data_IF_654045942165
#
_entry.id   IF_654045942165
#
_cell.length_a   1.000
_cell.length_b   1.000
_cell.length_c   1.000
_cell.angle_alpha   90.00
_cell.angle_beta   90.00
_cell.angle_gamma   90.00
#
_symmetry.space_group_name_H-M   'P 1'
#
loop_
_entity.id
_entity.type
_entity.pdbx_description
1 polymer ?
#
# COMPACT_ATOMS: atom_id res chain seq x y z
N UNK A 1 -46.92 34.11 -16.53
CA UNK A 1 -46.21 33.24 -15.02
C UNK A 1 -44.26 33.25 -15.47
N UNK A 2 -44.12 34.05 -14.81
CA UNK A 2 -41.99 33.81 -15.13
C UNK A 2 -41.92 32.52 -14.50
N UNK A 3 -41.35 31.86 -15.36
CA UNK A 3 -40.21 30.74 -15.38
C UNK A 3 -38.91 31.67 -15.14
N UNK A 4 -38.93 32.05 -13.66
CA UNK A 4 -37.23 32.13 -13.13
C UNK A 4 -36.70 31.11 -13.39
N UNK A 5 -35.54 31.12 -14.68
CA UNK A 5 -34.59 30.38 -14.75
C UNK A 5 -33.59 29.93 -13.75
N UNK A 6 -33.96 29.30 -12.90
CA UNK A 6 -33.01 28.57 -11.88
C UNK A 6 -31.91 27.65 -12.01
N UNK A 7 -30.82 28.05 -12.24
CA UNK A 7 -29.47 27.70 -12.43
C UNK A 7 -29.28 27.36 -11.25
N UNK A 8 -28.48 25.77 -11.58
CA UNK A 8 -27.56 25.32 -11.02
C UNK A 8 -26.40 25.86 -10.82
N UNK A 9 -25.54 25.54 -9.38
CA UNK A 9 -24.62 26.11 -9.24
C UNK A 9 -23.48 25.93 -10.37
N UNK A 10 -22.72 26.71 -10.87
CA UNK A 10 -22.05 26.69 -12.02
C UNK A 10 -20.42 26.50 -11.76
N UNK A 11 -20.18 25.87 -10.36
CA UNK A 11 -18.76 25.21 -9.79
C UNK A 11 -19.56 23.71 -10.19
N UNK A 12 -20.13 23.02 -9.64
CA UNK A 12 -20.62 21.33 -9.25
C UNK A 12 -20.79 21.45 -11.00
N UNK A 13 -21.50 21.91 -11.75
CA UNK A 13 -22.10 21.62 -13.51
C UNK A 13 -20.72 21.65 -13.96
N UNK A 14 -19.82 22.73 -14.04
CA UNK A 14 -18.47 22.67 -14.41
C UNK A 14 -17.62 21.87 -13.77
N UNK A 15 -17.81 20.97 -12.82
CA UNK A 15 -16.74 19.99 -12.26
C UNK A 15 -17.42 18.88 -12.94
N UNK A 16 -18.72 18.66 -12.97
CA UNK A 16 -19.54 17.32 -13.79
C UNK A 16 -18.94 17.59 -15.07
N UNK A 17 -19.34 18.62 -15.96
CA UNK A 17 -18.68 18.91 -16.88
C UNK A 17 -17.11 18.16 -17.86
N UNK A 18 -16.24 18.95 -16.91
CA UNK A 18 -14.99 18.39 -16.45
C UNK A 18 -14.40 16.59 -16.74
N UNK A 19 -15.51 15.95 -15.60
CA UNK A 19 -15.51 14.54 -15.02
C UNK A 19 -16.34 13.65 -16.14
N UNK A 20 -17.12 14.30 -16.31
CA UNK A 20 -17.75 13.12 -17.35
C UNK A 20 -17.81 13.05 -18.77
N UNK A 21 -17.50 11.67 -19.70
CA UNK A 21 -17.22 11.53 -20.48
C UNK A 21 -18.31 12.08 -21.66
N UNK A 22 -17.84 12.64 -22.92
CA UNK A 22 -19.08 13.25 -23.58
C UNK A 22 -20.04 12.57 -23.88
N UNK A 23 -20.33 11.22 -24.37
CA UNK A 23 -21.24 10.41 -24.82
C UNK A 23 -22.46 10.05 -23.96
N UNK A 24 -21.81 10.47 -22.17
CA UNK A 24 -23.32 10.44 -21.09
C UNK A 24 -23.28 11.95 -20.80
N UNK A 25 -22.69 12.54 -20.55
CA UNK A 25 -23.21 13.61 -20.38
C UNK A 25 -24.51 14.37 -20.46
N UNK A 26 -25.10 14.46 -21.78
CA UNK A 26 -25.97 15.09 -22.21
C UNK A 26 -27.66 14.64 -20.99
N UNK A 27 -27.61 13.17 -21.03
CA UNK A 27 -28.42 12.29 -20.36
C UNK A 27 -28.52 12.29 -18.69
N UNK A 28 -27.28 12.45 -18.17
CA UNK A 28 -27.07 12.85 -16.69
C UNK A 28 -27.34 14.12 -15.69
N UNK A 29 -26.43 15.14 -16.78
CA UNK A 29 -26.71 16.34 -17.20
C UNK A 29 -28.88 16.55 -16.70
N UNK A 30 -29.20 16.20 -17.96
CA UNK A 30 -30.97 16.30 -17.74
C UNK A 30 -31.40 15.76 -16.41
N UNK A 31 -31.02 14.65 -16.09
CA UNK A 31 -31.74 13.85 -14.92
C UNK A 31 -31.10 14.81 -13.83
N UNK A 32 -30.37 15.26 -13.53
CA UNK A 32 -29.64 16.14 -12.61
C UNK A 32 -30.58 17.44 -12.41
N UNK A 33 -30.60 18.06 -13.39
CA UNK A 33 -31.01 19.26 -13.84
C UNK A 33 -32.37 19.36 -13.31
N UNK A 34 -33.40 18.62 -14.19
CA UNK A 34 -34.43 18.31 -13.82
C UNK A 34 -35.18 17.67 -12.54
N UNK A 35 -33.93 16.53 -11.72
CA UNK A 35 -34.50 16.86 -9.76
C UNK A 35 -34.03 18.15 -9.22
N UNK A 36 -33.29 19.05 -9.58
CA UNK A 36 -32.82 20.35 -8.83
C UNK A 36 -33.55 21.35 -9.21
N UNK A 37 -34.46 21.21 -10.17
CA UNK A 37 -35.15 21.97 -10.31
C UNK A 37 -36.90 21.48 -9.45
N UNK A 38 -37.23 20.19 -9.45
CA UNK A 38 -37.80 19.96 -8.55
C UNK A 38 -37.70 20.36 -7.17
N UNK A 39 -36.50 19.87 -6.66
CA UNK A 39 -35.49 20.39 -5.23
C UNK A 39 -36.36 21.99 -5.12
N UNK A 40 -35.77 23.11 -6.29
CA UNK A 40 -35.86 24.13 -5.93
C UNK A 40 -37.53 24.45 -5.43
N UNK A 41 -38.71 24.19 -6.52
CA UNK A 41 -39.74 23.77 -6.22
C UNK A 41 -40.34 23.92 -5.23
N UNK A 42 -39.91 22.62 -4.28
CA UNK A 42 -40.35 22.22 -3.02
C UNK A 42 -39.63 22.37 -1.75
N UNK A 43 -38.04 23.21 -1.68
CA UNK A 43 -37.82 23.52 -0.93
C UNK A 43 -37.06 24.78 -1.17
N UNK A 44 -36.72 25.35 -2.18
CA UNK A 44 -36.50 26.65 -2.41
C UNK A 44 -34.96 26.61 -2.85
N UNK A 45 -34.21 27.37 -3.11
CA UNK A 45 -32.78 27.75 -4.09
C UNK A 45 -31.65 26.83 -3.21
N UNK A 46 -31.85 27.25 -2.12
CA UNK A 46 -30.80 27.34 -0.94
C UNK A 46 -30.29 25.81 -0.83
N UNK A 47 -31.42 24.87 -0.68
CA UNK A 47 -31.67 23.72 -0.35
C UNK A 47 -31.59 22.89 -1.53
N UNK A 48 -32.16 23.10 -2.46
CA UNK A 48 -31.98 22.78 -3.42
C UNK A 48 -30.40 22.67 -4.29
N UNK A 49 -29.67 23.36 -4.02
CA UNK A 49 -28.07 23.80 -4.46
C UNK A 49 -27.38 22.78 -3.57
N UNK A 50 -27.67 22.74 -2.52
CA UNK A 50 -26.62 21.68 -1.54
C UNK A 50 -27.40 20.23 -1.64
N UNK A 51 -28.63 19.60 -2.44
CA UNK A 51 -29.24 18.53 -2.40
C UNK A 51 -28.22 18.06 -4.29
N UNK A 52 -28.62 18.93 -5.09
CA UNK A 52 -27.47 19.06 -6.09
C UNK A 52 -26.14 18.70 -6.52
N UNK A 53 -25.38 19.74 -5.25
CA UNK A 53 -24.04 19.36 -4.91
C UNK A 53 -23.31 17.81 -4.78
N UNK A 54 -24.58 17.47 -3.36
CA UNK A 54 -24.58 16.12 -3.33
C UNK A 54 -24.71 14.86 -4.04
N UNK A 55 -25.11 15.24 -4.45
CA UNK A 55 -26.35 14.29 -5.52
C UNK A 55 -24.87 13.91 -6.93
N UNK A 56 -24.64 15.14 -7.28
CA UNK A 56 -23.11 15.51 -8.49
C UNK A 56 -21.78 14.59 -7.71
N UNK A 57 -21.59 15.02 -6.20
CA UNK A 57 -20.29 14.58 -5.27
C UNK A 57 -21.17 12.68 -5.19
N UNK A 58 -22.15 12.27 -4.88
CA UNK A 58 -22.73 10.70 -4.89
C UNK A 58 -22.52 10.83 -6.27
N UNK A 59 -22.60 11.05 -7.05
CA UNK A 59 -22.51 10.40 -8.72
C UNK A 59 -20.93 10.00 -8.31
N UNK A 60 -19.86 10.19 -7.45
CA UNK A 60 -18.92 10.28 -7.27
C UNK A 60 -18.44 9.06 -6.37
N UNK A 61 -19.84 8.04 -6.11
CA UNK A 61 -19.49 6.92 -5.65
C UNK A 61 -18.58 6.57 -5.33
N UNK A 62 -17.36 6.87 -3.60
CA UNK A 62 -16.20 6.07 -3.67
C UNK A 62 -16.11 3.95 -3.51
N UNK A 63 -17.18 4.06 -3.93
CA UNK A 63 -17.88 2.63 -4.36
C UNK A 63 -17.75 2.05 -5.66
N UNK A 64 -17.77 2.79 -6.35
CA UNK A 64 -17.77 2.45 -7.83
C UNK A 64 -15.31 2.62 -7.81
N UNK A 65 -14.81 3.99 -7.25
CA UNK A 65 -13.43 3.36 -7.08
C UNK A 65 -12.87 2.46 -6.70
N UNK A 66 -13.48 1.97 -5.62
CA UNK A 66 -13.39 1.03 -5.20
C UNK A 66 -13.41 -0.60 -5.89
N UNK A 67 -14.08 -0.42 -6.72
CA UNK A 67 -14.05 -1.18 -8.18
C UNK A 67 -13.40 -1.35 -9.47
N UNK A 68 -12.48 0.18 -9.51
CA UNK A 68 -11.85 0.38 -10.71
C UNK A 68 -10.24 -0.52 -10.04
N UNK A 69 -10.38 -0.07 -8.95
CA UNK A 69 -9.10 -1.05 -8.56
C UNK A 69 -9.02 -2.16 -9.04
N UNK A 70 -10.07 -2.86 -9.39
CA UNK A 70 -10.17 -4.18 -9.78
C UNK A 70 -10.17 -3.72 -11.37
N UNK A 71 -10.59 -2.62 -12.24
CA UNK A 71 -10.42 -2.87 -13.25
C UNK A 71 -8.97 -2.28 -13.58
N UNK A 72 -8.13 -1.79 -12.71
CA UNK A 72 -7.14 -1.42 -13.25
C UNK A 72 -6.11 -2.81 -12.90
N UNK A 73 -6.52 -3.99 -12.10
CA UNK A 73 -5.79 -4.92 -11.90
C UNK A 73 -5.50 -5.71 -13.48
N UNK A 74 -5.64 -5.26 -14.63
CA UNK A 74 -5.50 -6.67 -15.78
C UNK A 74 -4.25 -6.20 -15.78
N UNK A 75 -3.48 -5.57 -15.58
CA UNK A 75 -2.26 -5.78 -16.12
C UNK A 75 -0.77 -5.21 -15.14
N UNK A 76 -0.99 -5.22 -13.76
CA UNK A 76 -0.60 -5.74 -12.44
C UNK A 76 -0.49 -6.83 -12.32
N UNK A 77 0.87 -7.87 -12.40
CA UNK A 77 0.87 -8.76 -11.80
C UNK A 77 0.39 -9.39 -10.50
N UNK A 78 -0.62 -10.35 -10.76
CA UNK A 78 -0.97 -10.35 -9.43
C UNK A 78 -0.11 -11.41 -8.55
N UNK A 79 0.77 -10.72 -7.64
CA UNK A 79 1.69 -11.08 -6.70
C UNK A 79 0.75 -11.48 -5.68
N UNK A 80 0.48 -13.17 -5.74
CA UNK A 80 0.11 -13.76 -5.11
C UNK A 80 0.32 -13.25 -3.45
N UNK A 81 -0.59 -13.22 -2.40
CA UNK A 81 -0.28 -12.76 -1.28
C UNK A 81 1.24 -13.93 -0.51
N UNK A 82 1.53 -15.16 -1.52
CA UNK A 82 2.30 -15.72 -1.07
C UNK A 82 3.85 -15.05 -1.63
N UNK A 83 3.66 -14.72 -2.75
CA UNK A 83 4.57 -13.79 -3.56
C UNK A 83 5.25 -12.45 -2.81
N UNK A 84 4.21 -12.01 -2.53
CA UNK A 84 4.20 -10.45 -1.92
C UNK A 84 5.03 -10.88 -0.22
N UNK A 85 4.66 -11.70 0.14
CA UNK A 85 5.50 -12.01 1.68
C UNK A 85 6.86 -11.92 1.26
N UNK A 86 7.31 -12.84 0.15
CA UNK A 86 8.66 -13.44 -0.37
C UNK A 86 9.44 -12.28 -0.79
N UNK A 87 8.52 -11.15 -1.80
CA UNK A 87 9.01 -9.70 -2.20
C UNK A 87 9.25 -9.27 -0.89
N UNK A 88 8.64 -8.96 -0.26
CA UNK A 88 8.85 -8.03 1.25
C UNK A 88 10.18 -8.62 2.07
N UNK A 89 10.44 -10.02 2.34
CA UNK A 89 11.80 -10.76 2.50
C UNK A 89 13.07 -10.24 1.87
N UNK A 90 12.80 -10.51 0.49
CA UNK A 90 13.90 -9.83 -0.85
C UNK A 90 14.43 -8.35 -0.26
N UNK A 91 13.05 -7.50 -0.35
CA UNK A 91 13.37 -6.21 -0.41
C UNK A 91 13.94 -5.76 1.37
N UNK A 92 13.65 -6.19 2.29
CA UNK A 92 14.34 -6.13 3.46
C UNK A 92 15.20 -6.58 3.31
N UNK A 93 15.69 -7.87 3.50
CA UNK A 93 16.88 -8.02 3.35
C UNK A 93 18.32 -7.79 2.38
N UNK A 94 17.74 -6.53 1.21
CA UNK A 94 18.58 -6.06 0.72
C UNK A 94 18.30 -4.29 0.61
N UNK A 95 17.58 -3.87 1.47
CA UNK A 95 17.78 -2.56 2.80
C UNK A 95 18.53 -2.50 3.67
N UNK A 96 18.49 -3.71 4.06
CA UNK A 96 19.67 -3.99 4.91
C UNK A 96 20.91 -4.35 4.71
N UNK A 97 21.59 -4.75 3.91
CA UNK A 97 22.80 -4.90 3.36
C UNK A 97 23.15 -3.23 2.66
N UNK A 98 22.16 -2.84 2.43
CA UNK A 98 22.54 -1.28 1.76
C UNK A 98 23.10 -0.47 2.94
N UNK A 99 22.68 -0.78 4.03
CA UNK A 99 23.46 0.25 5.39
C UNK A 99 24.68 -0.09 5.45
N UNK A 100 25.24 -1.28 5.47
CA UNK A 100 26.86 -1.29 5.85
C UNK A 100 27.50 -0.83 3.97
N UNK A 101 27.04 -1.03 3.08
CA UNK A 101 27.41 -0.97 1.15
C UNK A 101 27.63 0.33 1.44
N UNK A 102 26.46 1.23 1.83
CA UNK A 102 26.58 3.05 1.83
C UNK A 102 27.41 3.44 3.29
N UNK A 103 27.14 3.04 4.52
CA UNK A 103 28.40 2.88 5.47
C UNK A 103 29.56 3.64 5.52
N UNK A 104 30.46 1.62 4.40
CA UNK A 104 31.51 2.03 3.65
C UNK A 104 32.38 3.03 3.01
N UNK A 105 31.40 4.19 2.31
CA UNK A 105 31.49 5.21 1.47
C UNK A 105 32.05 6.39 2.42
N UNK A 106 31.87 6.04 4.14
CA UNK A 106 31.37 7.63 4.91
C UNK A 106 32.32 7.56 6.21
N UNK A 107 32.57 5.94 5.92
CA UNK A 107 33.74 5.67 7.28
C UNK A 107 34.45 4.62 6.96
N UNK A 108 35.40 4.32 7.42
CA UNK A 108 36.66 2.99 7.27
C UNK A 108 36.49 1.96 8.48
N UNK A 109 35.60 2.44 9.44
CA UNK A 109 34.98 1.42 10.81
C UNK A 109 34.40 0.38 9.99
N UNK A 110 33.59 0.82 9.00
CA UNK A 110 32.90 -0.30 8.36
C UNK A 110 33.82 -0.84 7.41
N UNK A 111 34.47 -2.26 7.88
CA UNK A 111 34.97 -2.47 6.17
C UNK A 111 34.63 -3.99 5.67
N UNK A 112 33.22 -3.78 5.11
CA UNK A 112 32.56 -5.52 4.83
C UNK A 112 33.23 -6.06 3.59
N UNK A 113 34.04 -6.70 3.21
CA UNK A 113 34.32 -7.54 2.31
C UNK A 113 32.81 -8.56 1.54
N UNK A 114 32.88 -8.31 0.23
CA UNK A 114 31.88 -9.11 -0.45
C UNK A 114 31.97 -10.53 0.47
N UNK A 115 32.81 -11.10 0.95
CA UNK A 115 32.20 -12.28 1.70
C UNK A 115 31.64 -12.26 2.88
N UNK A 116 31.11 -10.70 3.53
CA UNK A 116 30.58 -10.58 4.58
C UNK A 116 29.29 -10.30 3.81
N UNK A 117 29.08 -9.77 2.56
CA UNK A 117 27.90 -9.54 2.52
C UNK A 117 27.54 -10.56 1.85
N UNK A 118 28.00 -11.60 1.60
CA UNK A 118 27.44 -13.15 0.91
C UNK A 118 27.05 -13.95 2.51
N UNK A 119 27.50 -13.91 3.14
CA UNK A 119 27.12 -14.13 4.81
C UNK A 119 26.56 -13.80 5.35
N UNK A 120 26.13 -12.38 5.42
CA UNK A 120 25.03 -12.17 5.94
C UNK A 120 23.34 -11.80 4.78
N UNK A 121 23.90 -12.11 3.64
CA UNK A 121 22.65 -12.22 2.65
C UNK A 121 22.25 -13.65 3.07
N UNK A 122 22.80 -14.77 3.00
CA UNK A 122 22.70 -15.88 3.63
C UNK A 122 22.48 -16.10 4.88
N UNK A 123 22.76 -15.46 5.55
CA UNK A 123 22.18 -15.53 7.07
C UNK A 123 20.86 -15.07 7.24
N UNK A 124 20.25 -13.96 6.41
CA UNK A 124 19.39 -13.01 6.19
C UNK A 124 17.88 -13.62 5.87
N UNK A 125 18.09 -13.96 4.58
CA UNK A 125 17.41 -14.93 3.71
C UNK A 125 16.80 -16.09 4.43
N UNK A 126 17.69 -17.29 5.05
CA UNK A 126 17.67 -18.25 5.34
C UNK A 126 17.10 -18.33 6.60
N UNK A 127 16.96 -17.08 7.31
CA UNK A 127 16.34 -16.96 8.48
C UNK A 127 14.73 -16.49 8.12
N UNK A 128 14.76 -15.34 7.22
CA UNK A 128 13.49 -15.07 6.64
C UNK A 128 12.66 -15.92 6.30
N UNK A 129 13.73 -16.90 5.39
CA UNK A 129 12.39 -18.66 4.63
C UNK A 129 11.88 -19.21 6.18
N UNK A 130 13.08 -19.52 6.96
CA UNK A 130 12.79 -20.83 8.37
C UNK A 130 11.41 -19.58 8.75
N UNK A 131 11.28 -18.16 8.98
CA UNK A 131 10.68 -17.89 9.57
C UNK A 131 8.99 -17.95 8.98
N UNK A 132 8.85 -17.59 7.65
CA UNK A 132 7.74 -18.12 6.72
C UNK A 132 7.30 -19.75 6.88
N UNK A 133 8.50 -20.03 6.68
CA UNK A 133 8.07 -22.02 7.28
C UNK A 133 7.36 -21.92 8.40
N UNK A 134 7.76 -21.30 9.29
CA UNK A 134 7.07 -21.65 10.86
C UNK A 134 5.59 -21.19 10.46
N UNK A 135 5.77 -19.83 10.30
CA UNK A 135 4.19 -19.00 9.76
C UNK A 135 3.28 -19.82 9.03
N UNK A 136 3.85 -20.40 7.78
CA UNK A 136 3.19 -21.36 7.17
C UNK A 136 2.78 -23.00 7.92
N UNK A 137 3.88 -23.17 8.41
CA UNK A 137 3.25 -24.71 8.90
C UNK A 137 2.40 -24.77 10.50
N UNK A 138 2.80 -23.69 11.15
CA UNK A 138 1.88 -23.75 12.74
C UNK A 138 0.73 -23.11 12.51
N UNK A 139 -0.23 -23.94 12.73
CA UNK A 139 -1.51 -22.66 13.18
C UNK A 139 -1.76 -22.29 14.08
N UNK A 140 -1.19 -22.89 15.51
CA UNK A 140 -1.24 -22.09 16.88
C UNK A 140 -0.19 -21.09 16.82
N UNK A 141 -0.93 -19.78 17.25
CA UNK A 141 0.06 -18.35 17.85
C UNK A 141 0.62 -18.29 18.91
N UNK A 142 0.20 -19.39 19.57
CA UNK A 142 1.34 -19.61 20.86
C UNK A 142 2.77 -20.19 20.48
N UNK A 143 2.78 -21.28 19.65
CA UNK A 143 3.66 -21.75 18.78
C UNK A 143 4.29 -21.00 18.18
N UNK A 144 4.04 -20.30 17.12
CA UNK A 144 4.12 -19.08 16.05
C UNK A 144 5.07 -18.12 16.86
N UNK A 145 4.58 -17.70 17.70
CA UNK A 145 5.71 -16.77 19.11
C UNK A 145 6.79 -17.10 19.19
N UNK A 146 6.70 -18.27 20.04
CA UNK A 146 7.77 -18.99 21.00
C UNK A 146 8.98 -19.46 19.81
N UNK A 147 8.24 -20.40 18.56
CA UNK A 147 9.02 -20.58 17.41
C UNK A 147 10.02 -19.17 17.33
N UNK A 148 9.16 -18.48 16.49
CA UNK A 148 9.93 -17.06 16.13
C UNK A 148 10.84 -16.56 16.85
N UNK A 149 10.84 -16.38 18.32
CA UNK A 149 11.46 -15.88 19.60
C UNK A 149 12.48 -16.68 19.38
N UNK A 150 12.55 -18.14 19.84
CA UNK A 150 13.56 -19.15 19.55
C UNK A 150 14.84 -18.44 18.75
N UNK A 151 13.53 -18.61 17.07
CA UNK A 151 14.60 -18.54 15.59
C UNK A 151 15.06 -17.14 16.23
N UNK A 152 14.72 -15.98 16.63
CA UNK A 152 15.07 -14.57 16.84
C UNK A 152 16.49 -14.61 17.24
N UNK A 153 16.28 -15.58 18.87
CA UNK A 153 17.73 -16.02 19.55
C UNK A 153 18.95 -16.21 18.72
N UNK A 154 18.73 -17.49 18.40
CA UNK A 154 19.52 -18.24 17.92
C UNK A 154 20.19 -17.29 16.38
N UNK A 155 19.54 -16.66 15.70
CA UNK A 155 20.10 -14.97 14.72
C UNK A 155 20.78 -14.55 15.25
N UNK A 156 20.45 -14.03 16.41
CA UNK A 156 21.16 -13.00 17.22
C UNK A 156 22.84 -13.47 17.82
N UNK A 157 22.56 -14.99 18.44
CA UNK A 157 23.78 -15.14 18.88
C UNK A 157 25.05 -15.62 17.43
N UNK A 158 24.28 -16.46 16.33
CA UNK A 158 24.79 -16.26 14.99
C UNK A 158 25.60 -14.99 14.74
N UNK A 159 24.61 -13.81 15.00
CA UNK A 159 25.17 -12.67 13.84
C UNK A 159 26.40 -12.05 15.39
N UNK A 160 26.14 -12.01 16.51
CA UNK A 160 26.89 -11.29 17.65
C UNK A 160 28.56 -12.20 17.26
N UNK A 161 28.30 -14.17 17.04
CA UNK A 161 29.20 -14.89 16.63
C UNK A 161 30.10 -14.32 15.63
N UNK A 162 29.45 -13.96 14.65
CA UNK A 162 30.16 -13.48 13.24
C UNK A 162 30.77 -11.69 13.22
N UNK A 163 30.26 -11.40 13.91
CA UNK A 163 30.67 -9.85 13.97
C UNK A 163 32.06 -9.73 15.44
N UNK A 164 31.46 -10.27 16.25
CA UNK A 164 32.18 -9.72 17.53
C UNK A 164 32.92 -11.04 17.88
N UNK A 165 32.52 -12.04 17.92
CA UNK A 165 33.68 -13.49 18.00
C UNK A 165 33.46 -14.14 19.87
N UNK A 166 32.30 -14.34 19.95
CA UNK A 166 31.63 -14.26 21.16
C UNK A 166 32.71 -15.33 21.91
N UNK A 167 32.29 -16.57 20.99
CA UNK A 167 32.34 -17.98 21.69
C UNK A 167 34.03 -18.28 20.95
N UNK A 168 34.63 -17.55 20.32
CA UNK A 168 36.20 -17.94 19.89
C UNK A 168 35.96 -18.78 19.13
N UNK A 169 35.10 -18.93 18.27
CA UNK A 169 35.12 -20.39 17.44
C UNK A 169 36.11 -19.83 16.18
N UNK A 170 36.79 -20.88 15.18
CA UNK A 170 36.97 -20.40 14.41
C UNK A 170 36.37 -19.88 13.46
N UNK A 171 34.53 -19.76 13.40
CA UNK A 171 34.28 -19.08 12.35
C UNK A 171 33.87 -17.85 13.00
N UNK A 172 34.43 -16.94 14.03
CA UNK A 172 34.57 -15.73 14.27
C UNK A 172 34.92 -14.21 13.26
N UNK A 173 34.38 -13.50 12.89
CA UNK A 173 34.74 -12.42 12.58
C UNK A 173 36.30 -12.43 12.55
N UNK A 174 36.98 -12.26 11.57
CA UNK A 174 38.56 -11.71 10.97
C UNK A 174 38.42 -10.34 10.37
#
# INVERSE_FOLDING_TARGET
MEQNEYKPSRIALAFFQWYCHPRFREEIEGDLTERYHMHVLKYGRGKANRLFIKEVILLFRPAVAGNIYHLTNTGTMEITNQNKRLFTILAAVVAVLLIPLIAMNFSSEVNWNVFDFLVAGILLLGTGFTLELILRKVKSMRYRILLALALFVVFLLVWAELAVGIFGSPFAGS
#
